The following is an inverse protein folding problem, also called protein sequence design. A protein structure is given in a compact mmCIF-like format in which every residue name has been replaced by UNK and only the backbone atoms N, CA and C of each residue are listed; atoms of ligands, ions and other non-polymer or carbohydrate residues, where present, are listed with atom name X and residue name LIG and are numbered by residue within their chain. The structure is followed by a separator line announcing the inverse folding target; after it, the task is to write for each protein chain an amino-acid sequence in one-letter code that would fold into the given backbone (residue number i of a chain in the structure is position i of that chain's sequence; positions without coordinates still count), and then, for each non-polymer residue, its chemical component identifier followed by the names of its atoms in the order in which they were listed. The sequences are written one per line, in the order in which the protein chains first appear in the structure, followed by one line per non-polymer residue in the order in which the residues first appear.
data_IF_687825643178
#
_entry.id   IF_687825643178
#
_cell.length_a   1.000
_cell.length_b   1.000
_cell.length_c   1.000
_cell.angle_alpha   90.00
_cell.angle_beta   90.00
_cell.angle_gamma   90.00
#
_symmetry.space_group_name_H-M   'P 1'
#
loop_
_entity.id
_entity.type
_entity.pdbx_description
1 polymer ?
#
# COMPACT_ATOMS: atom_id res chain seq x y z
N UNK A 1 14.43 22.84 13.16
CA UNK A 1 15.43 22.46 14.21
C UNK A 1 15.74 20.91 13.73
N UNK A 2 16.39 20.31 13.31
CA UNK A 2 16.84 19.09 12.77
C UNK A 2 17.10 18.08 14.24
N UNK A 3 15.69 17.39 14.10
CA UNK A 3 16.33 16.70 15.76
C UNK A 3 16.65 15.62 15.17
N UNK A 4 18.09 14.87 15.73
CA UNK A 4 18.76 14.12 15.11
C UNK A 4 18.14 12.50 15.44
N UNK A 5 18.81 11.80 14.48
CA UNK A 5 18.24 10.53 15.50
C UNK A 5 18.14 9.48 16.55
N UNK A 6 19.34 10.52 16.98
CA UNK A 6 19.56 10.03 18.72
C UNK A 6 18.21 10.62 19.37
N UNK A 7 17.64 11.91 19.76
CA UNK A 7 17.31 12.40 19.98
C UNK A 7 15.68 11.67 19.99
N UNK A 8 15.42 11.04 18.95
CA UNK A 8 14.24 10.26 18.43
C UNK A 8 13.94 9.02 18.64
N UNK A 9 15.24 8.56 19.04
CA UNK A 9 15.19 7.54 20.12
C UNK A 9 14.96 7.43 21.44
N UNK A 10 15.74 8.68 21.96
CA UNK A 10 15.53 8.33 23.67
C UNK A 10 13.87 9.00 23.61
N UNK A 11 13.57 9.91 22.55
CA UNK A 11 12.03 10.53 22.75
C UNK A 11 11.03 8.58 22.53
N UNK A 12 11.33 7.92 21.65
CA UNK A 12 10.70 6.95 21.87
C UNK A 12 10.74 6.10 22.93
N UNK A 13 12.01 6.39 23.79
CA UNK A 13 12.06 5.11 25.16
C UNK A 13 11.36 5.77 25.62
N UNK A 14 11.17 7.14 26.15
CA UNK A 14 9.91 7.81 27.07
C UNK A 14 8.78 7.60 26.57
N UNK A 15 8.16 7.52 26.11
CA UNK A 15 7.47 7.76 25.61
C UNK A 15 6.64 6.30 25.60
N UNK A 16 7.20 4.83 25.11
CA UNK A 16 6.81 3.61 25.69
C UNK A 16 6.57 3.97 26.82
N UNK A 17 7.79 3.97 27.66
CA UNK A 17 7.26 3.67 29.60
C UNK A 17 6.62 4.52 29.67
N UNK A 18 6.17 6.00 29.24
CA UNK A 18 5.20 6.63 30.02
C UNK A 18 3.60 6.33 29.43
N UNK A 19 3.52 5.76 28.50
CA UNK A 19 2.22 5.27 27.95
C UNK A 19 1.84 3.69 28.36
N UNK A 20 3.07 2.82 28.71
CA UNK A 20 2.48 1.48 29.40
C UNK A 20 2.37 1.65 30.72
N UNK A 21 2.94 2.41 31.46
CA UNK A 21 2.64 2.94 32.96
C UNK A 21 1.13 3.22 32.84
N UNK A 22 0.93 4.78 31.79
CA UNK A 22 -0.50 5.40 32.46
C UNK A 22 -1.69 4.54 31.77
N UNK A 23 -1.90 3.09 30.78
CA UNK A 23 -2.66 2.53 30.43
C UNK A 23 -2.89 1.24 30.32
N UNK A 24 -2.02 0.97 32.25
CA UNK A 24 -2.32 -0.29 33.10
C UNK A 24 -1.25 -1.49 32.49
N UNK A 25 -0.25 -0.81 31.69
CA UNK A 25 0.60 -2.18 30.74
C UNK A 25 0.02 -2.94 29.63
N UNK A 26 -1.13 -2.00 29.24
CA UNK A 26 -1.83 -2.51 27.56
C UNK A 26 -0.70 -2.16 26.79
N UNK A 27 -1.08 -3.41 25.79
CA UNK A 27 0.26 -3.63 24.53
C UNK A 27 0.48 -2.40 23.52
N UNK A 28 1.18 -2.55 23.14
CA UNK A 28 1.63 -1.15 22.12
C UNK A 28 1.99 -1.49 20.79
N UNK A 29 2.31 -1.32 20.01
CA UNK A 29 2.78 -1.83 18.62
C UNK A 29 4.20 -0.37 18.23
N UNK A 30 4.92 -1.51 17.80
CA UNK A 30 6.18 -0.10 17.39
C UNK A 30 5.62 0.92 16.24
N UNK A 31 4.49 0.42 15.46
CA UNK A 31 3.97 1.25 14.47
C UNK A 31 3.18 2.00 14.88
N UNK A 32 2.30 1.77 16.03
CA UNK A 32 1.48 2.91 17.03
C UNK A 32 2.09 3.95 17.14
N UNK A 33 3.34 3.44 18.11
CA UNK A 33 4.05 4.85 18.65
C UNK A 33 4.94 5.65 17.74
N UNK A 34 5.51 5.03 16.56
CA UNK A 34 5.84 5.57 15.09
C UNK A 34 5.45 6.58 14.74
N UNK A 35 3.56 6.47 14.25
CA UNK A 35 2.83 7.60 13.76
C UNK A 35 2.37 8.24 14.92
N UNK A 36 2.35 7.66 16.80
CA UNK A 36 1.87 9.05 17.31
C UNK A 36 2.79 10.20 17.66
N UNK A 37 4.60 9.90 17.59
CA UNK A 37 5.62 10.70 17.93
C UNK A 37 5.19 11.54 16.21
N UNK A 38 4.84 10.98 15.27
CA UNK A 38 5.62 11.48 13.73
C UNK A 38 7.05 11.49 13.37
N UNK A 39 7.55 10.13 13.70
CA UNK A 39 9.27 9.86 13.83
C UNK A 39 9.44 8.81 13.14
N UNK A 40 10.67 8.02 12.34
CA UNK A 40 10.31 6.95 11.80
C UNK A 40 10.62 5.68 12.65
N UNK A 41 10.36 4.93 12.20
CA UNK A 41 9.49 3.34 12.46
C UNK A 41 10.70 2.78 12.66
N UNK A 42 12.31 2.90 12.35
CA UNK A 42 12.70 2.46 12.79
C UNK A 42 13.98 2.75 13.71
N UNK A 43 13.88 4.53 14.16
CA UNK A 43 14.17 4.79 15.64
C UNK A 43 13.24 4.19 16.81
N UNK A 44 12.04 4.10 16.59
CA UNK A 44 11.27 3.07 17.58
C UNK A 44 11.56 1.68 17.49
N UNK A 45 11.82 0.86 16.84
CA UNK A 45 12.68 -0.06 17.12
C UNK A 45 13.96 -0.35 17.29
N UNK A 46 14.36 0.63 17.32
CA UNK A 46 15.81 1.06 18.06
C UNK A 46 15.38 1.25 19.55
N UNK A 47 14.57 2.15 19.72
CA UNK A 47 14.65 2.20 21.10
C UNK A 47 14.18 1.11 21.77
N UNK A 48 12.85 0.36 21.23
CA UNK A 48 13.17 -1.24 21.85
C UNK A 48 14.10 -1.86 22.03
N UNK A 49 14.67 -2.19 21.01
CA UNK A 49 16.54 -2.89 21.03
C UNK A 49 16.91 -2.69 21.91
N UNK A 50 17.12 -1.11 22.55
CA UNK A 50 17.56 -0.69 23.78
C UNK A 50 17.27 -1.10 24.92
N UNK A 51 15.62 -0.81 25.38
CA UNK A 51 15.07 -1.24 26.60
C UNK A 51 15.62 -2.40 26.01
N UNK A 52 15.22 -3.51 25.89
CA UNK A 52 15.70 -4.64 26.15
C UNK A 52 17.11 -5.74 26.26
N UNK A 53 18.25 -4.35 25.78
CA UNK A 53 19.31 -4.69 26.37
C UNK A 53 19.12 -4.86 27.49
N UNK A 54 18.14 -4.21 28.64
CA UNK A 54 18.32 -4.58 29.97
C UNK A 54 17.11 -5.67 30.23
N UNK A 55 17.74 -6.47 31.20
CA UNK A 55 16.41 -7.25 31.53
C UNK A 55 15.63 -7.12 32.48
N UNK A 56 14.07 -7.21 31.67
CA UNK A 56 13.00 -7.02 32.74
C UNK A 56 11.97 -5.55 32.65
N UNK A 57 12.76 -4.87 31.66
CA UNK A 57 12.26 -3.30 31.47
C UNK A 57 10.86 -3.66 30.72
N UNK A 58 11.11 -4.43 29.78
CA UNK A 58 9.58 -4.81 28.72
C UNK A 58 9.59 -5.99 28.62
N UNK A 59 8.93 -6.81 27.72
CA UNK A 59 8.17 -7.71 26.88
C UNK A 59 7.71 -7.39 25.81
N UNK A 60 8.23 -8.27 24.97
CA UNK A 60 7.88 -8.52 23.47
C UNK A 60 7.59 -9.48 23.04
N UNK A 61 6.66 -9.15 21.61
CA UNK A 61 6.07 -10.50 20.51
C UNK A 61 6.28 -9.77 19.66
N UNK A 62 6.18 -10.49 18.21
CA UNK A 62 6.47 -10.46 16.96
C UNK A 62 4.80 -10.21 16.58
N UNK A 63 4.64 -9.00 15.73
CA UNK A 63 3.44 -8.78 15.50
C UNK A 63 3.66 -7.94 13.60
N UNK A 64 2.36 -8.63 12.78
CA UNK A 64 2.54 -8.36 11.80
C UNK A 64 1.41 -7.89 11.18
N UNK A 65 1.36 -6.68 10.34
CA UNK A 65 0.49 -5.77 10.09
C UNK A 65 0.65 -6.05 8.35
N UNK A 66 -0.87 -6.48 8.38
CA UNK A 66 -0.95 -6.43 6.45
C UNK A 66 -1.66 -5.14 5.93
N UNK A 67 -1.73 -4.07 5.46
CA UNK A 67 -1.71 -3.18 4.82
C UNK A 67 -2.11 -3.45 2.72
N UNK A 68 -2.97 -2.98 2.50
CA UNK A 68 -3.38 -3.27 1.06
C UNK A 68 -3.19 -1.95 0.38
N UNK A 69 -2.85 -1.80 -0.74
CA UNK A 69 -2.35 -0.25 -1.23
C UNK A 69 -2.83 -0.86 -3.28
N UNK A 70 -3.29 0.20 -3.89
CA UNK A 70 -3.09 0.22 -5.42
C UNK A 70 -2.01 -0.22 -5.74
N UNK A 71 -1.66 -0.83 -7.03
CA UNK A 71 -0.35 -1.32 -7.36
C UNK A 71 -0.65 0.05 -8.60
N UNK A 72 0.05 0.24 -9.57
CA UNK A 72 0.39 1.30 -10.52
C UNK A 72 -0.74 1.14 -11.18
N UNK A 73 -1.11 -0.29 -11.52
CA UNK A 73 -2.42 -0.76 -12.47
C UNK A 73 -3.13 -0.36 -12.13
N UNK A 74 -3.57 -0.78 -10.60
CA UNK A 74 -4.67 -0.45 -9.45
C UNK A 74 -5.27 0.75 -9.40
N UNK A 75 -3.99 1.53 -9.63
CA UNK A 75 -4.09 3.37 -9.95
C UNK A 75 -5.37 3.60 -11.46
N UNK A 76 -4.27 3.12 -11.57
CA UNK A 76 -4.79 3.39 -13.53
C UNK A 76 -6.46 3.15 -13.71
N UNK A 77 -6.46 1.29 -13.40
CA UNK A 77 -8.22 1.42 -13.36
C UNK A 77 -9.06 2.45 -12.62
N UNK A 78 -8.71 2.33 -11.32
CA UNK A 78 -9.37 3.03 -10.81
C UNK A 78 -9.61 4.41 -11.26
N UNK A 79 -8.95 4.83 -11.87
CA UNK A 79 -8.81 6.46 -12.72
C UNK A 79 -9.95 6.50 -13.96
N UNK A 80 -9.23 5.68 -14.77
CA UNK A 80 -9.73 5.37 -16.54
C UNK A 80 -10.73 4.01 -16.88
N UNK A 81 -10.95 3.70 -15.57
CA UNK A 81 -11.75 2.34 -15.80
C UNK A 81 -10.98 1.05 -16.61
N UNK A 82 -11.24 -0.25 -16.17
CA UNK A 82 -10.27 -1.41 -16.63
C UNK A 82 -10.11 -1.31 -18.21
N UNK A 83 -9.22 -2.64 -18.23
CA UNK A 83 -8.76 -2.42 -20.07
C UNK A 83 -9.75 -2.37 -20.54
N UNK A 84 -10.55 -3.64 -20.26
CA UNK A 84 -12.15 -3.87 -21.22
C UNK A 84 -12.86 -2.97 -21.33
N UNK A 85 -13.14 -2.31 -20.04
CA UNK A 85 -13.91 -0.75 -20.51
C UNK A 85 -13.22 0.10 -21.47
N UNK A 86 -11.93 0.24 -20.97
CA UNK A 86 -11.17 1.15 -22.48
C UNK A 86 -11.30 0.75 -23.94
N UNK A 87 -11.29 -0.29 -23.84
CA UNK A 87 -11.23 -1.22 -25.26
C UNK A 87 -12.89 -1.25 -25.70
N UNK A 88 -13.87 -1.22 -25.12
CA UNK A 88 -14.95 -0.91 -25.15
C UNK A 88 -15.45 0.50 -25.27
N UNK A 89 -15.10 1.41 -24.76
CA UNK A 89 -15.43 2.56 -25.09
C UNK A 89 -14.55 3.49 -26.10
N UNK A 90 -13.43 2.81 -26.82
CA UNK A 90 -12.77 3.03 -27.15
C UNK A 90 -13.31 2.76 -29.35
N UNK A 91 -14.24 1.37 -28.95
CA UNK A 91 -14.93 0.55 -30.39
C UNK A 91 -15.76 1.92 -30.67
N UNK A 92 -16.43 2.31 -29.78
CA UNK A 92 -18.00 3.19 -29.76
C UNK A 92 -18.59 2.50 -30.56
N UNK A 93 -19.74 3.24 -31.23
CA UNK A 93 -21.24 2.60 -31.84
C UNK A 93 -20.71 2.39 -33.28
N UNK A 94 -19.63 3.07 -33.97
CA UNK A 94 -19.46 2.72 -35.42
C UNK A 94 -18.31 1.86 -35.73
N UNK A 95 -17.93 1.16 -34.50
CA UNK A 95 -16.74 -0.15 -34.54
C UNK A 95 -15.18 0.62 -34.83
N UNK A 96 -14.43 -0.22 -34.62
CA UNK A 96 -12.80 0.38 -34.70
C UNK A 96 -12.12 -0.55 -35.17
N UNK A 97 -10.93 -0.50 -35.97
CA UNK A 97 -10.18 -1.34 -36.48
C UNK A 97 -9.36 -2.43 -35.38
N UNK A 98 -9.30 -2.95 -35.09
CA UNK A 98 -8.70 -3.98 -34.07
C UNK A 98 -7.07 -3.58 -33.80
N UNK A 99 -6.48 -3.41 -35.20
CA UNK A 99 -5.06 -3.02 -35.14
C UNK A 99 -4.80 -2.01 -34.23
N UNK A 100 -5.45 -0.91 -34.79
CA UNK A 100 -5.38 0.52 -33.78
C UNK A 100 -5.42 0.46 -31.86
N UNK A 101 -6.67 -0.57 -31.72
CA UNK A 101 -6.91 -0.34 -30.37
C UNK A 101 -5.75 -1.29 -29.89
N UNK A 102 -5.06 -2.09 -30.92
CA UNK A 102 -3.80 -3.39 -30.08
C UNK A 102 -2.29 -2.58 -29.90
N UNK A 103 -2.28 -1.48 -30.77
CA UNK A 103 -1.39 -0.48 -30.02
C UNK A 103 -1.44 0.58 -29.06
N UNK A 104 -2.66 0.42 -28.27
CA UNK A 104 -2.62 1.18 -27.14
C UNK A 104 -2.13 0.19 -25.87
N UNK A 105 -1.72 0.68 -24.69
CA UNK A 105 -1.10 -0.05 -23.83
C UNK A 105 -1.56 -0.94 -22.83
N UNK A 106 -2.93 -0.72 -22.97
CA UNK A 106 -4.05 -1.34 -22.48
C UNK A 106 -4.81 -2.57 -23.74
N UNK A 107 -4.65 -2.31 -24.84
CA UNK A 107 -5.04 -3.06 -25.78
C UNK A 107 -5.12 -4.62 -26.11
N UNK A 108 -3.99 -5.31 -25.59
CA UNK A 108 -4.14 -6.44 -25.87
C UNK A 108 -4.86 -7.40 -24.93
N UNK A 109 -4.74 -7.18 -23.66
CA UNK A 109 -5.30 -7.22 -22.17
C UNK A 109 -6.70 -6.46 -22.39
N UNK A 110 -6.92 -5.72 -22.87
CA UNK A 110 -8.33 -5.53 -22.66
C UNK A 110 -9.46 -6.04 -23.69
N UNK A 111 -8.80 -6.70 -25.05
CA UNK A 111 -9.39 -7.04 -26.38
C UNK A 111 -9.34 -8.39 -26.05
N UNK A 112 -8.65 -8.66 -25.10
CA UNK A 112 -8.59 -10.53 -24.43
C UNK A 112 -10.10 -10.71 -23.22
N UNK A 113 -9.73 -9.92 -22.78
CA UNK A 113 -10.42 -9.77 -21.64
C UNK A 113 -12.45 -9.05 -21.80
N UNK A 114 -11.95 -8.14 -22.59
CA UNK A 114 -13.66 -8.16 -23.46
C UNK A 114 -14.02 -9.11 -24.43
N UNK A 115 -13.43 -9.65 -25.07
CA UNK A 115 -13.96 -10.99 -25.99
C UNK A 115 -14.48 -11.86 -25.13
N UNK A 116 -13.83 -12.49 -23.93
CA UNK A 116 -14.22 -13.30 -23.08
C UNK A 116 -15.55 -13.02 -22.59
N UNK A 117 -15.65 -11.59 -22.04
CA UNK A 117 -16.58 -11.40 -21.82
C UNK A 117 -17.61 -10.88 -22.31
N UNK A 118 -17.86 -11.46 -23.99
CA UNK A 118 -18.61 -10.93 -24.56
C UNK A 118 -19.22 -9.21 -25.15
N UNK A 119 -18.58 -8.42 -24.13
CA UNK A 119 -18.30 -7.09 -24.85
C UNK A 119 -18.37 -6.80 -25.98
N UNK A 120 -17.34 -6.87 -26.37
CA UNK A 120 -17.34 -6.77 -27.74
C UNK A 120 -17.12 -8.17 -28.68
N UNK A 121 -17.20 -7.72 -30.23
CA UNK A 121 -16.85 -9.38 -31.00
C UNK A 121 -15.91 -9.02 -32.52
N UNK A 122 -15.28 -9.44 -33.17
CA UNK A 122 -14.57 -9.43 -33.92
C UNK A 122 -14.99 -9.90 -35.29
N UNK A 123 -15.83 -8.66 -36.52
CA UNK A 123 -16.14 -8.97 -37.65
C UNK A 123 -15.04 -9.70 -38.56
N UNK A 124 -15.43 -10.89 -39.05
CA UNK A 124 -13.73 -12.05 -39.90
C UNK A 124 -14.45 -11.59 -41.07
N UNK A 125 -15.37 -10.86 -41.64
CA UNK A 125 -16.14 -10.45 -43.27
C UNK A 125 -15.38 -10.03 -44.05
N UNK A 126 -14.16 -9.44 -43.56
CA UNK A 126 -13.39 -8.82 -43.97
C UNK A 126 -12.47 -9.51 -45.35
#
# INVERSE_FOLDING_TARGET
MSTSAADDVDKAVQFVLTTLDKNGNSELTTLQVAKELNIDHQAVVGAIKSLLTHDGIILTSDASEKSVKLTNEGNEMAEKGSAEYRVYEQIGADGALQADIMKQPFGKVGVNKALAAGWIYIDKSG
#
